data_IF_747070468230
#
_entry.id   IF_747070468230
#
_cell.length_a   1.000
_cell.length_b   1.000
_cell.length_c   1.000
_cell.angle_alpha   90.00
_cell.angle_beta   90.00
_cell.angle_gamma   90.00
#
_symmetry.space_group_name_H-M   'P 1'
#
loop_
_entity.id
_entity.type
_entity.pdbx_description
1 polymer ?
#
# COMPACT_ATOMS: atom_id res chain seq x y z
N UNK A 1 6.50 10.20 4.08
CA UNK A 1 6.84 9.51 2.83
C UNK A 1 8.04 9.97 3.04
N UNK A 2 9.83 9.57 2.98
CA UNK A 2 10.72 9.88 2.72
C UNK A 2 11.15 9.01 1.08
N UNK A 3 11.55 9.66 0.45
CA UNK A 3 11.97 9.13 -0.91
C UNK A 3 13.64 10.14 -1.05
N UNK A 4 14.97 9.06 -1.68
CA UNK A 4 15.82 9.68 -2.12
C UNK A 4 15.72 9.81 -4.08
N UNK A 5 15.92 11.09 -3.76
CA UNK A 5 16.14 11.36 -5.44
C UNK A 5 16.76 9.98 -6.85
N UNK A 6 17.62 9.84 -5.93
CA UNK A 6 18.53 8.49 -6.86
C UNK A 6 17.99 7.27 -6.74
N UNK A 7 16.51 6.95 -6.01
CA UNK A 7 16.04 5.48 -6.13
C UNK A 7 15.26 5.89 -8.10
N UNK A 8 14.87 4.09 -8.49
CA UNK A 8 14.61 3.65 -9.28
C UNK A 8 13.18 3.28 -8.53
N UNK A 9 12.18 4.18 -9.29
CA UNK A 9 11.10 3.84 -8.97
C UNK A 9 10.31 3.32 -9.72
N UNK A 10 9.09 2.26 -9.05
CA UNK A 10 8.35 2.42 -9.73
C UNK A 10 6.82 1.97 -8.74
N UNK A 11 5.96 3.02 -9.41
CA UNK A 11 4.46 3.69 -8.49
C UNK A 11 3.39 2.70 -9.25
N UNK A 12 2.49 1.75 -8.34
CA UNK A 12 1.64 0.86 -8.73
C UNK A 12 0.17 1.38 -8.39
N UNK A 13 -0.50 1.06 -9.68
CA UNK A 13 -1.79 1.95 -9.53
C UNK A 13 -2.32 2.93 -9.15
N UNK A 14 -1.21 4.01 -9.92
CA UNK A 14 -1.25 5.49 -9.63
C UNK A 14 -2.89 5.76 -10.50
N UNK A 15 -3.77 5.45 -10.19
CA UNK A 15 -5.09 6.06 -10.85
C UNK A 15 -5.12 6.99 -11.73
N UNK A 16 -5.18 8.39 -11.37
CA UNK A 16 -5.20 9.31 -12.83
C UNK A 16 -4.29 10.19 -13.02
N UNK A 17 -2.73 9.06 -12.43
CA UNK A 17 -1.24 9.10 -12.48
C UNK A 17 -0.43 10.85 -12.08
N UNK A 18 -1.36 11.31 -11.10
CA UNK A 18 -0.92 12.92 -10.44
C UNK A 18 0.61 12.76 -9.41
N UNK A 19 -0.07 11.10 -8.70
CA UNK A 19 0.99 10.80 -7.94
C UNK A 19 2.61 10.92 -8.49
N UNK A 20 2.28 10.05 -9.79
CA UNK A 20 3.95 9.61 -10.31
C UNK A 20 4.07 11.61 -10.88
N UNK A 21 3.39 11.77 -11.57
CA UNK A 21 3.75 13.09 -12.23
C UNK A 21 4.18 14.48 -11.15
N UNK A 22 3.96 14.25 -9.96
CA UNK A 22 4.46 15.15 -9.05
C UNK A 22 5.61 14.07 -8.14
N UNK A 23 6.10 12.75 -8.35
CA UNK A 23 7.22 12.47 -8.11
C UNK A 23 8.16 12.27 -9.04
N UNK A 24 7.91 12.40 -10.35
CA UNK A 24 8.87 12.79 -11.39
C UNK A 24 9.79 14.11 -11.07
N UNK A 25 9.31 15.02 -10.59
CA UNK A 25 9.77 15.95 -10.19
C UNK A 25 10.87 16.44 -8.92
N UNK A 26 10.77 14.70 -8.35
CA UNK A 26 11.75 14.93 -7.08
C UNK A 26 12.65 14.09 -7.39
N UNK A 27 12.46 13.18 -8.55
CA UNK A 27 13.76 12.12 -9.03
C UNK A 27 14.36 12.29 -9.86
N UNK A 28 15.64 12.36 -9.95
CA UNK A 28 16.17 12.26 -11.29
C UNK A 28 15.61 11.74 -12.83
N UNK A 29 15.95 12.10 -13.38
CA UNK A 29 15.66 11.66 -15.10
C UNK A 29 15.73 10.78 -15.08
N UNK A 30 14.84 9.77 -16.47
CA UNK A 30 14.53 8.15 -16.17
C UNK A 30 14.46 7.52 -14.38
N UNK A 31 14.53 7.84 -13.87
CA UNK A 31 14.06 7.09 -12.83
C UNK A 31 13.14 6.79 -12.22
N UNK A 32 12.08 6.78 -12.98
CA UNK A 32 10.02 6.48 -12.92
C UNK A 32 9.50 5.52 -13.69
N UNK A 33 8.91 4.94 -13.39
CA UNK A 33 7.48 4.17 -14.38
C UNK A 33 6.76 4.13 -13.13
N UNK A 34 6.08 4.58 -13.82
CA UNK A 34 4.55 4.47 -13.52
C UNK A 34 3.33 2.95 -14.07
N UNK A 35 2.41 2.98 -13.21
CA UNK A 35 1.84 2.30 -13.80
C UNK A 35 0.02 2.12 -12.82
N UNK A 36 -0.85 1.72 -13.67
CA UNK A 36 -2.54 2.06 -13.34
C UNK A 36 -2.96 0.66 -13.74
N UNK A 37 -4.01 0.48 -12.88
CA UNK A 37 -4.58 -0.58 -13.16
C UNK A 37 -5.70 -0.94 -14.19
N UNK A 38 -5.88 0.35 -14.48
CA UNK A 38 -7.50 0.53 -15.93
C UNK A 38 -6.26 0.58 -17.19
N UNK A 39 -6.90 0.16 -17.91
CA UNK A 39 -6.49 0.36 -19.59
C UNK A 39 -6.42 2.17 -20.01
N UNK A 40 -5.64 2.50 -20.65
CA UNK A 40 -5.82 3.62 -21.08
C UNK A 40 -6.99 4.58 -21.87
N UNK A 41 -8.19 3.62 -22.37
CA UNK A 41 -9.15 4.25 -22.57
C UNK A 41 -9.72 4.21 -21.34
N UNK A 42 -9.72 3.55 -20.45
CA UNK A 42 -10.38 3.66 -19.43
C UNK A 42 -10.04 4.66 -18.65
N UNK A 43 -8.60 4.91 -18.54
CA UNK A 43 -8.51 6.25 -18.01
C UNK A 43 -8.82 7.34 -18.22
N UNK A 44 -8.66 7.72 -20.02
CA UNK A 44 -9.04 8.81 -20.47
C UNK A 44 -10.45 9.04 -20.32
N UNK A 45 -11.24 8.16 -20.36
CA UNK A 45 -12.51 8.23 -20.24
C UNK A 45 -13.54 8.77 -18.54
N UNK A 46 -12.41 8.03 -17.60
CA UNK A 46 -12.70 7.96 -16.26
C UNK A 46 -12.41 9.52 -15.78
N UNK A 47 -11.07 9.83 -16.14
CA UNK A 47 -10.98 10.90 -15.58
C UNK A 47 -11.05 12.45 -16.43
N UNK A 48 -11.17 13.34 -16.58
CA UNK A 48 -11.12 14.47 -16.98
C UNK A 48 -10.00 14.83 -17.23
N UNK A 49 -9.53 14.96 -15.96
CA UNK A 49 -7.76 15.51 -15.72
C UNK A 49 -7.14 14.00 -15.36
N UNK A 50 -6.41 13.88 -16.13
CA UNK A 50 -4.68 12.90 -15.78
C UNK A 50 -3.36 13.40 -16.24
N UNK A 51 -2.64 12.74 -15.92
CA UNK A 51 -1.34 12.91 -16.43
C UNK A 51 -0.60 12.01 -17.11
N UNK A 52 -1.09 11.25 -17.73
CA UNK A 52 -0.56 10.36 -18.65
C UNK A 52 0.06 10.96 -19.78
N UNK A 53 -0.38 12.00 -20.58
CA UNK A 53 0.28 12.68 -21.97
C UNK A 53 1.62 13.62 -21.07
N UNK A 54 1.17 14.08 -20.33
CA UNK A 54 2.38 14.95 -19.53
C UNK A 54 3.52 14.24 -18.93
N UNK A 55 3.51 12.95 -18.44
CA UNK A 55 4.28 11.67 -18.36
C UNK A 55 5.42 11.06 -19.49
N UNK A 56 4.34 10.74 -20.50
CA UNK A 56 5.00 10.50 -21.70
C UNK A 56 5.98 11.50 -22.54
N UNK A 57 5.35 12.85 -22.20
CA UNK A 57 6.27 13.68 -22.81
C UNK A 57 7.23 14.04 -22.13
N UNK A 58 7.73 13.78 -20.89
CA UNK A 58 8.72 13.45 -19.77
C UNK A 58 9.71 12.23 -19.74
N UNK A 59 9.12 11.44 -20.90
CA UNK A 59 9.40 10.14 -21.22
C UNK A 59 9.73 9.25 -19.55
N UNK A 60 8.78 9.52 -19.12
CA UNK A 60 8.40 8.50 -17.92
C UNK A 60 7.64 7.04 -18.73
N UNK A 61 7.95 6.39 -18.56
CA UNK A 61 7.07 4.90 -19.11
C UNK A 61 5.88 4.74 -18.10
N UNK A 62 5.19 4.52 -18.62
CA UNK A 62 3.53 4.34 -17.40
C UNK A 62 3.20 2.75 -18.60
N UNK A 63 3.02 1.85 -17.46
CA UNK A 63 2.39 0.49 -17.40
C UNK A 63 0.93 0.61 -17.41
N UNK A 64 0.19 0.24 -18.17
CA UNK A 64 -1.47 0.00 -18.28
C UNK A 64 -1.82 -1.32 -18.17
N UNK A 65 -2.62 -1.34 -17.69
CA UNK A 65 -3.40 -2.94 -17.08
C UNK A 65 -2.57 -3.99 -16.11
N UNK A 66 -1.90 -2.99 -15.39
CA UNK A 66 -1.26 -3.71 -14.00
C UNK A 66 -1.96 -4.00 -12.38
N UNK A 67 -2.33 -5.18 -12.74
CA UNK A 67 -2.88 -5.96 -11.81
C UNK A 67 -1.93 -6.60 -10.84
N UNK A 68 -2.13 -5.88 -9.67
CA UNK A 68 -1.01 -6.50 -8.59
C UNK A 68 -1.69 -7.84 -7.97
N UNK A 69 -2.58 -8.13 -8.81
CA UNK A 69 -2.74 -9.63 -7.64
C UNK A 69 -2.45 -10.69 -8.95
N UNK A 70 -2.07 -10.40 -10.09
CA UNK A 70 -1.92 -11.14 -11.54
C UNK A 70 -0.10 -10.92 -11.51
N UNK A 71 0.80 -12.38 -11.20
CA UNK A 71 2.01 -11.96 -11.10
C UNK A 71 2.38 -12.11 -12.49
N UNK A 72 1.51 -12.16 -14.09
CA UNK A 72 2.50 -12.08 -15.11
C UNK A 72 2.96 -10.56 -15.76
N UNK A 73 1.45 -9.70 -15.02
CA UNK A 73 2.07 -8.03 -14.74
C UNK A 73 3.24 -7.66 -14.14
N UNK A 74 3.81 -8.63 -13.03
CA UNK A 74 5.26 -8.20 -12.56
C UNK A 74 6.11 -9.18 -13.12
N UNK A 75 6.28 -10.00 -14.19
CA UNK A 75 7.28 -10.68 -14.41
C UNK A 75 7.22 -10.17 -16.01
N UNK A 76 6.11 -9.20 -16.76
CA UNK A 76 6.60 -8.68 -17.60
C UNK A 76 7.24 -7.21 -17.43
N UNK A 77 7.78 -6.80 -16.36
CA UNK A 77 8.69 -5.68 -15.73
C UNK A 77 10.46 -5.93 -16.66
N UNK A 78 10.37 -7.37 -16.73
CA UNK A 78 11.67 -8.25 -17.90
C UNK A 78 13.21 -8.10 -16.75
N UNK A 79 12.72 -7.66 -14.93
CA UNK A 79 13.86 -8.24 -14.48
C UNK A 79 13.82 -6.92 -13.33
N UNK A 80 14.57 -7.28 -12.39
CA UNK A 80 14.70 -6.46 -10.93
C UNK A 80 15.67 -5.21 -11.19
N UNK A 81 14.52 -4.13 -11.47
CA UNK A 81 15.56 -2.81 -11.85
C UNK A 81 15.21 -1.47 -10.57
N UNK A 82 13.90 -1.91 -9.72
CA UNK A 82 13.84 -0.70 -8.75
C UNK A 82 14.19 -1.05 -7.29
N UNK A 83 14.71 0.35 -7.06
CA UNK A 83 15.28 0.69 -5.69
C UNK A 83 13.73 0.62 -4.65
N UNK A 84 12.52 1.30 -5.26
CA UNK A 84 11.78 1.03 -4.27
C UNK A 84 10.58 0.83 -4.95
N UNK A 85 9.23 0.14 -5.21
CA UNK A 85 8.05 0.44 -4.92
C UNK A 85 6.93 0.78 -4.41
N UNK A 86 5.91 1.87 -4.84
CA UNK A 86 5.37 2.24 -4.07
C UNK A 86 3.60 2.18 -4.65
N UNK A 87 3.21 2.06 -3.53
CA UNK A 87 1.68 1.74 -3.36
C UNK A 87 1.20 2.77 -3.20
N UNK A 88 -0.31 3.95 -3.64
CA UNK A 88 -0.49 5.06 -2.76
C UNK A 88 -2.15 5.00 -2.73
N UNK A 89 -2.18 4.79 -1.38
CA UNK A 89 -4.10 4.51 -1.15
C UNK A 89 -4.17 3.26 -1.27
N UNK A 90 -3.30 2.07 -1.40
CA UNK A 90 -4.79 1.05 -2.09
C UNK A 90 -5.66 0.60 -1.47
N UNK A 91 -6.66 0.05 -2.03
CA UNK A 91 -7.95 -0.49 -2.00
C UNK A 91 -8.58 -1.03 -3.17
N UNK A 92 -9.01 -2.70 -2.65
CA UNK A 92 -9.81 -3.27 -3.95
C UNK A 92 -10.95 -2.34 -4.63
N UNK A 93 -11.37 -3.10 -6.21
CA UNK A 93 -12.35 -1.96 -6.65
C UNK A 93 -13.60 -2.45 -6.13
N UNK A 94 -15.08 -1.59 -5.52
CA UNK A 94 -16.19 -2.32 -5.40
C UNK A 94 -16.29 -3.15 -6.42
N UNK A 95 -17.21 -4.18 -5.84
CA UNK A 95 -18.10 -4.79 -5.64
C UNK A 95 -19.32 -4.43 -6.91
N UNK A 96 -19.45 -5.19 -8.37
CA UNK A 96 -20.22 -4.33 -9.26
C UNK A 96 -21.74 -4.95 -9.17
N UNK A 97 -21.85 -6.00 -8.13
CA UNK A 97 -23.23 -6.21 -7.39
C UNK A 97 -23.35 -7.21 -5.95
N UNK A 98 -24.69 -6.76 -5.33
CA UNK A 98 -24.42 -7.99 -4.60
C UNK A 98 -24.30 -9.36 -4.85
N UNK A 99 -24.60 -10.26 -5.90
CA UNK A 99 -24.42 -11.03 -6.15
C UNK A 99 -23.00 -11.63 -6.48
N UNK A 100 -21.76 -10.61 -6.97
CA UNK A 100 -20.64 -10.49 -7.09
C UNK A 100 -19.91 -10.36 -5.42
N UNK A 101 -20.24 -9.68 -4.25
CA UNK A 101 -20.05 -9.71 -3.22
C UNK A 101 -20.52 -11.12 -2.51
N UNK A 102 -21.91 -11.67 -2.83
CA UNK A 102 -22.23 -13.01 -2.00
C UNK A 102 -21.32 -14.17 -2.66
N UNK A 103 -21.22 -14.17 -4.03
CA UNK A 103 -20.21 -15.28 -4.53
C UNK A 103 -18.81 -15.24 -3.74
N UNK A 104 -18.16 -13.71 -3.15
CA UNK A 104 -16.92 -14.23 -2.34
C UNK A 104 -16.65 -14.73 -1.47
N UNK A 105 -15.69 -15.86 -1.41
CA UNK A 105 -15.09 -16.60 -0.43
C UNK A 105 -14.81 -15.82 1.01
N UNK A 106 -14.01 -14.94 0.65
CA UNK A 106 -13.38 -14.00 1.63
C UNK A 106 -13.79 -12.75 2.22
N UNK A 107 -13.66 -12.25 2.88
CA UNK A 107 -14.23 -11.00 3.64
C UNK A 107 -13.58 -9.71 3.00
N UNK A 108 -13.90 -8.53 2.55
CA UNK A 108 -13.74 -7.50 2.36
C UNK A 108 -12.23 -7.28 2.73
N UNK A 109 -12.23 -7.86 4.69
CA UNK A 109 -10.56 -7.06 4.78
C UNK A 109 -9.70 -7.88 4.63
N UNK A 110 -10.17 -9.34 4.15
CA UNK A 110 -9.27 -10.46 3.96
C UNK A 110 -8.48 -10.10 2.45
N UNK A 111 -9.60 -9.60 1.28
CA UNK A 111 -9.04 -9.41 0.24
C UNK A 111 -8.79 -8.15 0.07
N UNK A 112 -8.69 -6.90 0.68
CA UNK A 112 -7.41 -6.06 0.65
C UNK A 112 -5.97 -6.32 1.27
N UNK A 113 -6.18 -6.97 2.29
CA UNK A 113 -4.91 -7.87 2.96
C UNK A 113 -4.05 -8.85 2.25
N UNK A 114 -5.11 -9.21 1.04
CA UNK A 114 -4.19 -9.99 -0.19
C UNK A 114 -3.23 -8.90 -0.97
N UNK A 115 -4.47 -8.05 -1.56
CA UNK A 115 -3.84 -7.27 -2.66
C UNK A 115 -2.75 -6.60 -1.97
N UNK A 116 -2.19 -5.95 -0.51
CA UNK A 116 -1.49 -5.84 -0.43
C UNK A 116 0.03 -6.38 0.10
N UNK A 117 -0.34 -7.97 0.37
CA UNK A 117 0.30 -8.91 0.73
C UNK A 117 1.17 -9.07 -0.73
N UNK A 118 0.45 -9.49 -1.52
CA UNK A 118 0.70 -9.87 -2.89
C UNK A 118 1.73 -8.59 -3.70
N UNK A 119 1.27 -7.25 -3.38
CA UNK A 119 2.06 -6.07 -3.64
C UNK A 119 3.75 -6.20 -3.32
N UNK A 120 3.47 -6.53 -1.65
CA UNK A 120 4.72 -7.01 -0.90
C UNK A 120 5.78 -7.70 -1.71
N UNK A 121 5.03 -8.57 -1.73
CA UNK A 121 5.67 -9.97 -2.12
C UNK A 121 5.91 -9.81 -3.79
N UNK A 122 5.24 -9.72 -4.81
CA UNK A 122 5.69 -9.30 -6.04
C UNK A 122 6.47 -8.50 -6.23
N UNK A 123 6.81 -7.52 -5.61
CA UNK A 123 7.58 -6.57 -5.14
C UNK A 123 8.82 -6.64 -5.03
N UNK A 124 9.35 -7.54 -4.11
CA UNK A 124 10.37 -8.09 -3.87
C UNK A 124 10.98 -9.56 -4.88
N UNK A 125 9.89 -9.83 -5.26
CA UNK A 125 10.32 -11.40 -6.26
C UNK A 125 10.80 -10.85 -7.34
N UNK A 126 10.06 -9.82 -8.08
CA UNK A 126 9.82 -9.85 -9.66
C UNK A 126 10.59 -8.01 -9.82
N UNK A 127 10.51 -6.96 -9.03
CA UNK A 127 10.61 -5.78 -9.14
C UNK A 127 12.01 -5.22 -8.45
N UNK A 128 11.80 -5.34 -6.93
CA UNK A 128 12.93 -5.02 -6.83
C UNK A 128 14.58 -5.38 -6.57
N UNK A 129 15.46 -4.56 -7.13
CA UNK A 129 16.85 -4.73 -7.62
C UNK A 129 17.45 -5.51 -6.32
N UNK A 130 18.15 -6.79 -6.09
CA UNK A 130 18.98 -7.30 -5.30
C UNK A 130 20.12 -6.45 -4.69
N UNK A 131 20.54 -5.67 -5.83
CA UNK A 131 22.04 -4.97 -5.76
C UNK A 131 21.42 -3.30 -4.35
N UNK A 132 20.13 -3.52 -4.72
CA UNK A 132 19.20 -2.07 -4.19
C UNK A 132 18.78 -1.59 -2.81
N UNK A 133 17.73 -0.68 -2.78
CA UNK A 133 17.53 -0.76 -1.47
C UNK A 133 16.26 -2.19 -0.96
N UNK A 134 15.91 -2.44 -1.53
CA UNK A 134 14.89 -3.08 -1.68
C UNK A 134 13.58 -2.74 -0.90
N UNK A 135 12.96 -1.33 -1.12
CA UNK A 135 12.05 -1.01 -0.15
C UNK A 135 10.64 -1.26 -0.77
N UNK A 136 9.49 -1.95 -0.15
CA UNK A 136 8.22 -1.72 -0.78
C UNK A 136 7.31 -0.79 0.15
N UNK A 137 7.19 0.35 -0.45
CA UNK A 137 6.29 1.52 0.27
C UNK A 137 4.96 1.51 -0.17
N UNK A 138 3.96 1.02 1.31
CA UNK A 138 2.63 1.32 1.18
C UNK A 138 2.32 2.63 1.75
N UNK A 139 1.57 3.47 1.30
CA UNK A 139 0.72 4.73 2.14
C UNK A 139 -0.94 4.38 2.35
N UNK A 140 -0.89 4.83 3.36
CA UNK A 140 -2.63 3.74 3.87
C UNK A 140 -3.30 5.34 4.85
N UNK A 141 -4.45 5.44 5.00
CA UNK A 141 -5.01 5.92 6.11
C UNK A 141 -5.03 5.36 7.39
N UNK A 142 -5.04 6.14 8.45
CA UNK A 142 -5.17 5.76 9.98
C UNK A 142 -6.87 5.62 10.13
N UNK A 143 -8.04 5.43 9.16
CA UNK A 143 -8.84 5.11 9.58
C UNK A 143 -9.39 3.99 9.16
N UNK A 144 -10.72 3.54 9.70
CA UNK A 144 -11.87 2.45 8.84
C UNK A 144 -11.46 2.66 7.52
N UNK A 145 -11.60 1.43 6.59
CA UNK A 145 -11.44 0.63 6.81
C UNK A 145 -10.07 0.61 6.70
N UNK A 146 -9.24 1.19 6.56
CA UNK A 146 -7.90 0.71 6.35
C UNK A 146 -6.38 0.73 7.54
N UNK A 147 -7.03 1.26 8.78
CA UNK A 147 -6.79 1.24 10.39
C UNK A 147 -6.85 0.07 10.35
N UNK A 148 -7.89 -1.41 9.90
CA UNK A 148 -8.46 -2.45 10.55
C UNK A 148 -7.31 -3.82 9.90
N UNK A 149 -6.55 -3.20 8.48
CA UNK A 149 -5.82 -4.69 8.05
C UNK A 149 -4.73 -5.23 8.35
N UNK A 150 -4.24 -4.57 9.70
CA UNK A 150 -2.85 -5.13 10.73
C UNK A 150 -1.90 -5.00 9.58
N UNK A 151 -1.50 -3.34 9.18
CA UNK A 151 -0.32 -4.19 7.59
C UNK A 151 0.97 -4.20 8.82
N UNK A 152 1.00 -3.86 9.77
CA UNK A 152 2.55 -4.20 10.78
C UNK A 152 2.96 -5.46 11.36
N UNK A 153 1.90 -6.33 11.23
CA UNK A 153 2.19 -7.38 11.95
C UNK A 153 1.90 -8.48 11.02
N UNK A 154 1.09 -9.03 10.82
CA UNK A 154 0.79 -10.26 10.52
C UNK A 154 0.71 -10.67 8.30
N UNK A 155 0.68 -9.60 7.99
CA UNK A 155 0.51 -8.89 6.89
C UNK A 155 1.72 -10.35 5.78
N UNK A 156 2.51 -10.25 6.26
CA UNK A 156 4.03 -10.56 5.52
C UNK A 156 4.61 -12.16 6.05
N UNK A 157 3.57 -12.65 7.12
CA UNK A 157 3.87 -13.74 8.37
C UNK A 157 4.05 -14.78 6.75
N UNK A 158 5.25 -15.69 7.03
CA UNK A 158 5.98 -16.99 6.20
C UNK A 158 6.60 -16.03 5.27
N UNK A 159 6.63 -14.73 5.24
CA UNK A 159 7.80 -14.23 4.01
C UNK A 159 8.84 -13.93 4.56
N UNK A 160 10.15 -13.73 3.67
CA UNK A 160 11.08 -13.07 4.37
C UNK A 160 11.52 -11.32 4.37
N UNK A 161 10.34 -11.11 4.58
CA UNK A 161 10.55 -9.69 4.53
C UNK A 161 9.59 -8.72 5.89
N UNK A 162 10.36 -8.09 6.23
CA UNK A 162 10.14 -7.09 7.53
C UNK A 162 9.64 -5.63 7.41
N UNK A 163 8.63 -5.71 8.10
CA UNK A 163 8.19 -4.48 8.52
C UNK A 163 9.08 -3.62 8.94
N UNK A 164 9.80 -2.46 8.71
CA UNK A 164 10.78 -1.28 9.42
C UNK A 164 10.23 -0.17 9.87
N UNK A 165 9.33 0.22 9.98
CA UNK A 165 8.44 1.24 10.51
C UNK A 165 7.66 2.16 9.30
N UNK A 166 7.40 3.31 9.67
CA UNK A 166 6.63 4.05 9.03
C UNK A 166 6.98 5.70 9.23
N UNK A 167 6.28 6.52 8.51
CA UNK A 167 6.90 7.88 8.08
C UNK A 167 5.12 8.77 8.16
N UNK A 168 5.02 10.16 8.20
CA UNK A 168 3.74 10.62 7.91
C UNK A 168 3.81 10.99 6.23
N UNK A 169 2.82 11.02 5.89
CA UNK A 169 2.65 11.74 4.39
C UNK A 169 2.03 13.16 4.31
N UNK A 170 2.98 13.66 4.05
CA UNK A 170 2.79 15.21 3.68
C UNK A 170 2.06 15.49 2.33
N UNK A 171 0.87 15.54 1.76
CA UNK A 171 0.73 15.51 0.43
C UNK A 171 1.24 16.94 0.00
N UNK A 172 1.46 18.08 0.65
CA UNK A 172 2.18 19.16 0.08
C UNK A 172 3.03 19.53 -0.49
N UNK A 173 4.18 18.31 0.07
CA UNK A 173 4.73 18.13 -0.59
C UNK A 173 5.32 17.56 -2.28
N UNK A 174 4.17 17.50 -2.66
CA UNK A 174 3.15 16.28 -3.76
C UNK A 174 2.65 17.12 -4.70
N UNK A 175 2.93 18.58 -5.04
CA UNK A 175 2.48 19.80 -5.91
C UNK A 175 1.69 18.77 -7.40
N UNK A 176 0.22 19.12 -7.06
CA UNK A 176 -0.19 18.44 -8.03
C UNK A 176 -0.78 17.20 -7.89
N UNK A 177 -0.32 16.80 -6.77
CA UNK A 177 -1.36 15.20 -6.79
C UNK A 177 -2.49 15.28 -6.25
N UNK A 178 -3.76 14.39 -6.70
CA UNK A 178 -5.40 14.14 -6.23
C UNK A 178 -4.87 12.95 -5.63
N UNK A 179 -5.45 13.02 -4.70
CA UNK A 179 -6.25 11.64 -3.81
C UNK A 179 -7.66 11.19 -5.11
N UNK A 180 -7.60 10.29 -5.49
CA UNK A 180 -9.14 10.06 -5.92
C UNK A 180 -9.52 8.32 -5.70
N UNK A 181 -10.74 8.79 -5.62
CA UNK A 181 -11.52 7.46 -5.56
C UNK A 181 -11.18 6.28 -6.42
N UNK A 182 -11.32 4.87 -6.15
CA UNK A 182 -10.75 3.55 -7.34
C UNK A 182 -11.94 3.74 -8.21
N UNK A 183 -13.15 4.19 -8.17
CA UNK A 183 -13.96 3.70 -9.54
C UNK A 183 -15.05 4.84 -9.79
N UNK A 184 -14.36 6.19 -9.79
CA UNK A 184 -14.79 7.52 -10.25
C UNK A 184 -14.19 8.73 -10.20
N UNK A 185 -14.50 9.49 -10.73
CA UNK A 185 -13.78 10.70 -10.87
C UNK A 185 -14.20 12.03 -10.03
N UNK A 186 -13.73 11.11 -8.65
CA UNK A 186 -14.21 12.11 -7.58
C UNK A 186 -12.29 12.56 -6.34
N UNK A 187 -12.09 13.63 -6.69
CA UNK A 187 -10.70 13.89 -5.55
C UNK A 187 -11.84 13.91 -3.84
N UNK A 188 -11.34 12.72 -3.08
CA UNK A 188 -11.32 12.87 -1.81
C UNK A 188 -10.62 14.22 -0.87
N UNK A 189 -11.42 14.26 0.14
CA UNK A 189 -10.73 15.72 0.87
C UNK A 189 -8.85 14.79 1.22
N UNK A 190 -8.31 15.80 1.29
CA UNK A 190 -7.27 15.49 1.08
C UNK A 190 -6.99 15.36 3.15
N UNK A 191 -6.57 13.68 3.12
CA UNK A 191 -6.42 12.73 4.34
C UNK A 191 -5.17 12.87 4.51
N UNK A 192 -4.88 12.62 6.34
CA UNK A 192 -3.32 12.19 6.54
C UNK A 192 -3.58 11.00 6.54
N UNK A 193 -2.06 10.45 5.32
CA UNK A 193 -1.57 9.23 5.43
C UNK A 193 -0.04 8.73 6.62
N UNK A 194 0.08 7.65 6.33
CA UNK A 194 0.96 6.73 6.95
C UNK A 194 1.47 6.66 6.09
N UNK A 195 2.82 6.42 5.33
CA UNK A 195 3.56 5.41 4.71
C UNK A 195 4.45 4.46 5.19
N UNK A 196 4.20 3.21 5.17
CA UNK A 196 4.81 1.67 5.89
C UNK A 196 5.91 1.33 4.71
N UNK A 197 7.05 0.76 5.30
CA UNK A 197 7.98 0.53 4.95
C UNK A 197 8.50 -1.17 4.96
N UNK A 198 8.70 -1.80 3.92
CA UNK A 198 9.12 -3.24 4.25
C UNK A 198 10.42 -3.23 3.55
N UNK A 199 11.28 -4.44 3.56
CA UNK A 199 12.31 -5.06 3.09
C UNK A 199 12.72 -5.88 3.00
N UNK A 200 13.38 -6.91 2.82
CA UNK A 200 14.15 -7.93 2.79
C UNK A 200 15.82 -7.83 3.43
N UNK A 201 16.24 -6.34 3.22
CA UNK A 201 17.30 -6.23 4.14
C UNK A 201 16.83 -5.34 5.43
N UNK A 202 18.30 -5.60 6.27
CA UNK A 202 18.13 -4.54 6.96
C UNK A 202 18.58 -2.73 6.70
N UNK A 203 17.96 -1.92 7.15
CA UNK A 203 18.11 -0.73 6.80
C UNK A 203 18.22 0.33 8.19
N UNK A 204 19.64 0.36 9.11
CA UNK A 204 19.43 0.97 9.94
C UNK A 204 19.60 2.64 9.82
N UNK A 205 19.85 3.37 8.96
CA UNK A 205 19.99 4.47 8.67
C UNK A 205 18.61 5.26 8.55
N UNK A 206 17.88 4.43 7.68
CA UNK A 206 16.31 4.33 6.98
C UNK A 206 15.47 4.73 8.43
N UNK A 207 15.81 3.19 9.21
CA UNK A 207 14.57 2.94 10.37
C UNK A 207 15.10 4.00 11.60
N UNK A 208 16.43 5.33 11.40
CA UNK A 208 16.55 6.17 12.29
C UNK A 208 15.24 6.97 11.91
N UNK A 209 14.92 7.28 10.76
CA UNK A 209 13.88 8.58 10.65
C UNK A 209 12.64 7.96 10.29
N UNK A 210 12.32 6.67 10.76
CA UNK A 210 10.83 5.89 10.79
C UNK A 210 10.49 5.78 12.37
N UNK A 211 9.25 5.81 12.12
CA UNK A 211 9.19 5.64 14.05
C UNK A 211 8.10 4.32 13.86
N UNK A 212 7.91 3.54 15.04
CA UNK A 212 7.24 2.47 15.25
C UNK A 212 6.14 2.98 16.18
N UNK A 213 4.98 2.58 15.67
CA UNK A 213 3.56 3.10 16.48
C UNK A 213 3.62 2.26 18.11
N UNK A 214 3.13 3.41 18.92
CA UNK A 214 3.43 2.36 20.45
C UNK A 214 2.10 1.86 20.52
N UNK A 215 1.41 1.32 19.32
CA UNK A 215 0.35 0.17 19.94
C UNK A 215 0.97 -1.34 19.36
N UNK A 216 2.34 -1.15 18.69
CA UNK A 216 3.32 -1.92 18.62
C UNK A 216 4.04 -2.65 20.29
N UNK A 217 4.11 -2.37 21.16
CA UNK A 217 4.52 -2.58 22.51
C UNK A 217 3.12 -3.57 23.23
N UNK A 218 4.06 -4.31 24.16
CA UNK A 218 3.00 -5.29 24.97
C UNK A 218 2.23 -4.26 25.88
N UNK A 219 1.79 -3.34 26.32
CA UNK A 219 0.72 -2.26 27.04
C UNK A 219 -0.28 -2.55 26.06
N UNK A 220 0.01 -2.52 24.90
CA UNK A 220 -1.40 -2.22 24.16
C UNK A 220 -1.85 -3.49 23.01
N UNK A 221 -2.98 -3.01 22.61
CA UNK A 221 -3.59 -4.55 21.59
C UNK A 221 -3.38 -4.05 19.99
N UNK A 222 -1.69 -4.40 19.46
CA UNK A 222 -1.82 -4.22 18.27
C UNK A 222 -2.72 -3.85 17.42
N UNK A 223 -3.23 -5.12 16.86
CA UNK A 223 -4.17 -5.76 16.26
C UNK A 223 -5.47 -4.34 15.96
N UNK A 224 -6.09 -4.14 17.67
CA UNK A 224 -7.29 -3.08 17.64
C UNK A 224 -6.72 -1.70 17.48
N UNK A 225 -5.15 -1.31 17.44
CA UNK A 225 -4.56 -0.08 17.68
C UNK A 225 -5.15 0.56 19.22
N UNK A 226 -5.02 -0.43 19.93
CA UNK A 226 -5.84 0.44 21.31
C UNK A 226 -4.75 0.14 22.89
N UNK A 227 -4.56 1.47 23.53
CA UNK A 227 -3.49 1.19 24.30
C UNK A 227 -2.74 2.96 24.72
N UNK A 228 -2.32 2.35 25.40
CA UNK A 228 -1.60 1.78 26.24
C UNK A 228 -2.81 1.73 27.55
N UNK A 229 -2.91 0.64 28.27
CA UNK A 229 -3.63 -0.07 29.08
C UNK A 229 -3.21 0.63 30.16
N UNK A 230 -4.10 1.41 30.80
CA UNK A 230 -3.68 2.02 32.43
C UNK A 230 -4.07 0.97 33.48
N UNK A 231 -4.71 -0.27 33.53
CA UNK A 231 -5.01 -1.43 34.36
C UNK A 231 -5.26 -2.71 33.86
N UNK A 232 -5.31 -3.56 34.25
CA UNK A 232 -5.15 -5.09 33.60
C UNK A 232 -6.78 -5.00 34.03
N UNK A 233 -7.75 -4.49 34.40
CA UNK A 233 -8.99 -4.45 34.28
C UNK A 233 -9.44 -3.23 32.70
N UNK A 234 -8.97 -2.36 32.44
CA UNK A 234 -8.63 -1.82 31.11
C UNK A 234 -8.74 -2.78 29.76
N UNK A 235 -7.56 -3.30 30.02
CA UNK A 235 -7.14 -4.57 29.12
C UNK A 235 -8.02 -5.61 28.97
N UNK A 236 -8.93 -6.30 30.20
CA UNK A 236 -9.52 -7.19 29.79
C UNK A 236 -11.33 -7.05 29.63
N UNK A 237 -11.60 -5.26 30.06
CA UNK A 237 -12.73 -4.77 29.35
C UNK A 237 -12.41 -4.33 27.79
N UNK A 238 -11.06 -4.21 27.58
CA UNK A 238 -10.77 -4.02 25.69
C UNK A 238 -10.93 -5.36 24.82
N UNK A 239 -10.65 -6.39 25.74
CA UNK A 239 -10.62 -7.68 25.14
C UNK A 239 -12.02 -8.26 25.03
N UNK A 240 -12.85 -7.88 25.77
CA UNK A 240 -14.29 -8.05 25.81
C UNK A 240 -15.22 -7.58 24.82
N UNK A 241 -14.88 -6.32 24.18
CA UNK A 241 -15.37 -5.64 23.27
C UNK A 241 -15.71 -6.30 22.09
N UNK A 242 -17.21 -5.55 21.60
CA UNK A 242 -17.26 -5.68 20.20
C UNK A 242 -16.22 -5.54 19.06
N UNK A 243 -15.34 -4.39 19.08
CA UNK A 243 -14.28 -3.98 18.64
C UNK A 243 -13.20 -5.04 18.38
N UNK A 244 -13.04 -5.64 19.28
CA UNK A 244 -12.34 -6.47 19.82
C UNK A 244 -12.64 -8.02 19.02
N UNK A 245 -13.88 -8.31 19.53
CA UNK A 245 -14.17 -9.34 18.89
C UNK A 245 -14.01 -9.64 17.79
N UNK A 246 -14.34 -8.30 16.92
CA UNK A 246 -14.30 -7.78 15.05
C UNK A 246 -13.04 -8.62 14.50
N UNK A 247 -12.12 -7.61 15.34
CA UNK A 247 -10.95 -7.62 14.61
C UNK A 247 -10.12 -8.86 15.11
N UNK A 248 -10.49 -9.56 15.80
CA UNK A 248 -9.64 -10.94 16.33
C UNK A 248 -10.87 -11.98 15.09
N UNK A 249 -12.01 -11.09 14.80
CA UNK A 249 -12.74 -12.30 13.33
C UNK A 249 -11.83 -11.99 12.28
N UNK A 250 -11.37 -11.04 11.84
CA UNK A 250 -10.32 -10.22 10.60
C UNK A 250 -9.09 -10.75 10.44
N UNK A 251 -8.64 -11.45 11.92
CA UNK A 251 -6.86 -12.35 12.20
C UNK A 251 -7.46 -13.53 11.69
N UNK A 252 -8.21 -14.00 12.53
CA UNK A 252 -8.42 -15.30 12.13
C UNK A 252 -8.88 -15.76 10.67
N UNK A 253 -9.88 -15.25 9.96
CA UNK A 253 -9.71 -15.27 8.71
C UNK A 253 -8.73 -15.06 7.41
N UNK A 254 -7.72 -13.95 8.37
CA UNK A 254 -6.43 -13.73 7.37
C UNK A 254 -5.87 -14.92 8.12
N UNK A 255 -5.20 -15.37 9.18
CA UNK A 255 -4.50 -16.40 9.19
C UNK A 255 -4.84 -18.17 8.67
N UNK A 256 -6.52 -18.29 8.29
CA UNK A 256 -6.70 -19.32 7.54
C UNK A 256 -6.52 -18.72 6.31
N UNK A 257 -6.73 -18.20 5.30
CA UNK A 257 -6.25 -17.57 3.94
C UNK A 257 -4.89 -17.74 3.87
N UNK A 258 -4.17 -17.31 4.59
CA UNK A 258 -2.27 -17.77 4.42
C UNK A 258 -1.96 -19.26 4.94
N UNK A 259 -2.75 -19.99 5.64
CA UNK A 259 -2.84 -21.36 5.51
C UNK A 259 -2.65 -21.96 4.38
N UNK A 260 -4.13 -21.05 3.48
CA UNK A 260 -3.92 -22.07 1.82
C UNK A 260 -2.92 -21.39 1.07
N UNK A 261 -1.82 -20.66 1.20
CA UNK A 261 -1.19 -20.08 0.78
C UNK A 261 0.34 -20.88 0.95
#
# INVERSE_FOLDING_TARGET
MLIDANWRILTVGDGDLSFSLSLSRQLKPGHLCASIYDDEATLRSKYQLHALDSLRDSNVPVLSEFDVNNPNCWEALQGKRFDAVIFQFPLIPAFTSKQAFDAQPLSTNTLNRRLLRNFIDFSHRFALDPAGPMLALITSKDVKPYCEWNLEDSLCNGLGYHYLGQSEFNIDVFEGYRIRNVDRDKHVKDTSGITYYWSAKPHAVLRESLYLPPYLTQNHCAMCRAGPFLSEQDKHAHLGSKKHAMMLRHEKDWLAYLSTY
#
